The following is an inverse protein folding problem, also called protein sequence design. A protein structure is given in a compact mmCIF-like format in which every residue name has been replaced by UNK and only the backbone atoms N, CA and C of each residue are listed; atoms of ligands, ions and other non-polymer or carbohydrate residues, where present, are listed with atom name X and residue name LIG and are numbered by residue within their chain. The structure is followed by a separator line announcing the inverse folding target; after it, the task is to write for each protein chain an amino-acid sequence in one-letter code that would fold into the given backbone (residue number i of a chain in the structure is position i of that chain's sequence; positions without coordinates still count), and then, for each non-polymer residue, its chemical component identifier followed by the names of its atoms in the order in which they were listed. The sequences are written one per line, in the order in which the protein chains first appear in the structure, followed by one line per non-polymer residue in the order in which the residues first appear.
data_IF_352635650203
#
_entry.id   IF_352635650203
#
_cell.length_a   1.000
_cell.length_b   1.000
_cell.length_c   1.000
_cell.angle_alpha   90.00
_cell.angle_beta   90.00
_cell.angle_gamma   90.00
#
_symmetry.space_group_name_H-M   'P 1'
#
loop_
_entity.id
_entity.type
_entity.pdbx_description
1 polymer ?
#
# COMPACT_ATOMS: atom_id res chain seq x y z
N UNK A 1 26.39 7.57 4.28
CA UNK A 1 27.35 7.06 5.34
C UNK A 1 28.26 5.96 4.75
N UNK A 2 29.67 5.38 5.66
CA UNK A 2 30.31 4.62 4.93
C UNK A 2 29.65 3.36 4.83
N UNK A 3 29.68 2.94 2.90
CA UNK A 3 29.25 1.41 3.27
C UNK A 3 29.89 0.33 3.41
N UNK A 4 31.45 0.62 3.62
CA UNK A 4 32.74 -0.13 4.49
C UNK A 4 32.50 -0.32 5.60
N UNK A 5 31.77 0.36 6.53
CA UNK A 5 31.78 0.28 7.75
C UNK A 5 31.76 -1.31 8.80
N UNK A 6 32.67 -2.09 8.93
CA UNK A 6 32.51 -3.29 9.87
C UNK A 6 32.04 -3.09 11.04
N UNK A 7 30.64 -3.54 11.27
CA UNK A 7 30.37 -3.44 12.40
C UNK A 7 30.38 -4.96 13.57
N UNK A 8 30.91 -5.21 14.55
CA UNK A 8 30.79 -6.29 15.83
C UNK A 8 29.67 -6.59 15.84
N UNK A 9 29.73 -7.80 16.21
CA UNK A 9 28.25 -8.51 16.23
C UNK A 9 27.70 -8.01 17.52
N UNK A 10 27.75 -7.78 18.34
CA UNK A 10 27.46 -7.07 19.57
C UNK A 10 26.33 -5.54 18.96
N UNK A 11 27.04 -5.05 18.27
CA UNK A 11 26.40 -3.21 17.76
C UNK A 11 25.16 -3.94 17.00
N UNK A 12 24.91 -5.02 15.99
CA UNK A 12 24.44 -6.06 15.28
C UNK A 12 23.01 -6.18 15.89
N UNK A 13 23.27 -6.83 17.44
CA UNK A 13 22.64 -6.95 18.06
C UNK A 13 21.83 -6.27 18.81
N UNK A 14 22.30 -5.24 19.22
CA UNK A 14 22.05 -3.72 19.28
C UNK A 14 21.25 -3.44 18.42
N UNK A 15 21.18 -2.65 17.50
CA UNK A 15 20.57 -2.52 16.72
C UNK A 15 18.77 -3.11 15.95
N UNK A 16 19.21 -4.03 15.75
CA UNK A 16 18.48 -4.55 15.35
C UNK A 16 17.24 -5.41 16.40
N UNK A 17 17.72 -6.02 17.73
CA UNK A 17 16.95 -6.36 18.50
C UNK A 17 17.22 -8.23 18.57
N UNK A 18 18.08 -8.46 17.46
CA UNK A 18 17.99 -10.15 17.21
C UNK A 18 19.14 -10.31 18.28
N UNK A 19 19.12 -11.95 18.97
CA UNK A 19 19.80 -12.42 19.10
C UNK A 19 21.25 -12.76 18.28
N UNK A 20 22.31 -13.19 19.65
CA UNK A 20 23.35 -13.71 18.58
C UNK A 20 23.23 -14.83 18.00
N UNK A 21 22.52 -15.59 18.89
CA UNK A 21 22.25 -17.07 18.15
C UNK A 21 21.38 -17.11 17.01
N UNK A 22 20.41 -16.20 16.84
CA UNK A 22 19.47 -16.20 15.94
C UNK A 22 20.29 -15.78 14.41
N UNK A 23 21.53 -14.28 14.45
CA UNK A 23 22.35 -14.04 13.45
C UNK A 23 23.03 -15.52 13.10
N UNK A 24 23.16 -16.02 14.11
CA UNK A 24 24.10 -17.23 13.92
C UNK A 24 23.16 -18.82 13.17
N UNK A 25 22.01 -18.79 13.93
CA UNK A 25 20.86 -19.40 12.89
C UNK A 25 20.76 -18.63 11.29
N UNK A 26 20.47 -17.90 11.42
CA UNK A 26 20.30 -17.33 9.80
C UNK A 26 21.06 -17.74 8.78
N UNK A 27 22.75 -17.18 9.24
CA UNK A 27 23.89 -17.50 8.38
C UNK A 27 24.09 -18.89 8.03
N UNK A 28 23.85 -20.06 8.99
CA UNK A 28 23.61 -21.44 8.48
C UNK A 28 22.72 -21.94 7.93
N UNK A 29 21.54 -21.42 8.32
CA UNK A 29 20.37 -21.51 7.36
C UNK A 29 20.63 -20.77 5.86
N UNK A 30 21.41 -19.85 5.70
CA UNK A 30 21.74 -19.58 4.22
C UNK A 30 20.76 -18.44 3.99
N UNK A 31 19.85 -17.95 4.91
CA UNK A 31 19.46 -16.67 4.68
C UNK A 31 20.27 -15.85 4.70
N UNK A 32 21.38 -15.20 5.22
CA UNK A 32 22.50 -14.30 4.88
C UNK A 32 23.95 -15.27 4.13
N UNK A 33 24.61 -14.61 3.83
CA UNK A 33 25.87 -14.81 3.18
C UNK A 33 26.75 -15.00 4.01
N UNK A 34 27.86 -15.86 4.39
CA UNK A 34 28.62 -16.14 5.13
C UNK A 34 29.45 -14.66 5.54
N UNK A 35 29.23 -14.36 6.21
CA UNK A 35 29.94 -13.02 7.42
C UNK A 35 31.66 -13.02 7.19
N UNK A 36 32.37 -11.52 7.00
CA UNK A 36 33.38 -11.77 6.71
C UNK A 36 33.75 -11.45 8.61
N UNK A 37 35.39 -12.44 8.44
CA UNK A 37 35.44 -13.01 10.07
C UNK A 37 36.61 -11.48 10.39
N UNK A 38 37.33 -11.11 11.40
CA UNK A 38 38.51 -10.46 11.62
C UNK A 38 39.85 -11.40 11.79
N UNK A 39 40.62 -11.07 11.98
CA UNK A 39 41.75 -11.61 12.54
C UNK A 39 41.81 -12.13 14.18
N UNK A 40 41.04 -11.92 15.02
CA UNK A 40 40.54 -12.86 15.84
C UNK A 40 39.26 -13.91 15.78
N UNK A 41 38.61 -13.97 14.37
CA UNK A 41 37.66 -15.70 14.31
C UNK A 41 36.25 -14.92 14.45
N UNK A 42 36.38 -13.48 15.03
CA UNK A 42 34.72 -12.57 15.12
C UNK A 42 34.16 -11.94 14.19
N UNK A 43 32.86 -12.57 14.11
CA UNK A 43 32.35 -11.70 12.71
C UNK A 43 31.93 -10.20 12.41
N UNK A 44 32.19 -9.50 11.19
CA UNK A 44 31.83 -8.51 11.10
C UNK A 44 30.49 -8.32 9.47
N UNK A 45 29.96 -7.37 10.19
CA UNK A 45 28.72 -6.96 9.11
C UNK A 45 29.06 -5.71 8.82
N UNK A 46 28.66 -5.84 7.67
CA UNK A 46 28.97 -4.49 6.94
C UNK A 46 27.36 -3.93 6.34
N UNK A 47 27.02 -2.44 6.34
CA UNK A 47 25.81 -2.21 5.99
C UNK A 47 25.02 -2.88 5.32
N UNK A 48 25.50 -3.48 4.08
CA UNK A 48 24.33 -4.10 2.85
C UNK A 48 23.94 -5.39 3.81
N UNK A 49 24.95 -6.12 4.84
CA UNK A 49 24.27 -6.79 5.98
C UNK A 49 23.12 -7.06 5.82
N UNK A 50 23.10 -5.91 7.05
CA UNK A 50 22.36 -5.02 7.61
C UNK A 50 20.54 -4.78 7.27
N UNK A 51 20.91 -4.36 5.71
CA UNK A 51 19.97 -3.83 4.68
C UNK A 51 18.83 -5.35 4.39
N UNK A 52 19.89 -6.25 4.05
CA UNK A 52 19.45 -7.39 3.63
C UNK A 52 18.27 -8.56 4.98
N UNK A 53 19.21 -8.37 5.89
CA UNK A 53 18.19 -8.82 7.63
C UNK A 53 17.15 -8.11 7.44
N UNK A 54 17.48 -6.62 7.46
CA UNK A 54 16.11 -6.02 7.78
C UNK A 54 14.79 -6.35 6.44
N UNK A 55 14.98 -6.17 5.31
CA UNK A 55 14.27 -6.55 4.70
C UNK A 55 13.80 -8.51 4.57
N UNK A 56 14.67 -8.74 4.86
CA UNK A 56 14.07 -10.23 5.52
C UNK A 56 13.49 -10.68 6.92
N UNK A 57 13.67 -10.01 7.81
CA UNK A 57 12.91 -9.28 9.07
C UNK A 57 11.33 -9.27 8.79
N UNK A 58 11.38 -8.23 7.33
CA UNK A 58 10.10 -7.90 6.80
C UNK A 58 9.30 -8.83 6.09
N UNK A 59 9.76 -9.64 5.53
CA UNK A 59 9.09 -11.35 5.22
C UNK A 59 8.85 -12.14 5.93
N UNK A 60 9.60 -12.13 7.04
CA UNK A 60 9.05 -13.38 8.13
C UNK A 60 7.84 -12.31 8.80
N UNK A 61 8.01 -11.72 9.04
CA UNK A 61 6.75 -10.56 10.23
C UNK A 61 5.42 -10.50 9.13
N UNK A 62 5.86 -10.48 7.54
CA UNK A 62 4.78 -11.02 7.29
C UNK A 62 4.37 -12.43 6.38
N UNK A 63 4.84 -13.10 6.97
CA UNK A 63 4.40 -14.53 7.24
C UNK A 63 5.06 -15.20 6.08
N UNK A 64 6.17 -15.06 5.18
CA UNK A 64 6.62 -15.53 4.39
C UNK A 64 7.42 -16.72 5.03
N UNK A 65 7.11 -17.94 4.77
CA UNK A 65 7.64 -19.41 4.98
C UNK A 65 9.62 -19.39 5.12
N UNK A 66 10.21 -19.70 5.75
CA UNK A 66 11.18 -20.00 5.77
C UNK A 66 12.02 -20.48 5.31
N UNK A 67 11.38 -21.77 4.33
CA UNK A 67 11.90 -22.29 3.17
C UNK A 67 11.79 -21.62 1.99
N UNK A 68 10.73 -20.53 1.75
CA UNK A 68 11.00 -19.19 0.75
C UNK A 68 11.89 -18.28 0.67
N UNK A 69 11.89 -17.80 2.08
CA UNK A 69 13.06 -16.76 2.61
C UNK A 69 14.31 -17.63 2.11
N UNK A 70 14.82 -18.89 2.05
CA UNK A 70 15.81 -19.76 1.68
C UNK A 70 16.06 -19.33 -0.24
N UNK A 71 15.11 -19.91 -0.70
CA UNK A 71 15.10 -19.74 -1.62
C UNK A 71 15.33 -18.65 -2.27
N UNK A 72 14.67 -17.34 -2.04
CA UNK A 72 14.99 -15.96 -1.93
C UNK A 72 15.99 -15.32 -1.70
N UNK A 73 17.22 -16.13 -0.63
CA UNK A 73 18.41 -16.05 -0.44
C UNK A 73 18.99 -16.43 -1.37
N UNK A 74 19.18 -17.48 -2.05
CA UNK A 74 19.68 -18.51 -2.96
C UNK A 74 19.73 -17.94 -4.50
N UNK A 75 18.49 -17.28 -4.95
CA UNK A 75 18.31 -16.56 -6.00
C UNK A 75 19.45 -14.99 -5.78
N UNK A 76 19.50 -14.81 -4.79
CA UNK A 76 20.07 -13.34 -4.61
C UNK A 76 21.96 -13.51 -4.86
N UNK A 77 22.05 -14.47 -3.93
CA UNK A 77 23.73 -14.69 -4.20
C UNK A 77 23.84 -15.21 -5.89
N UNK A 78 22.86 -15.51 -6.49
CA UNK A 78 22.97 -15.75 -7.96
C UNK A 78 23.50 -14.17 -8.85
N UNK A 79 22.98 -13.44 -8.28
CA UNK A 79 23.30 -11.74 -8.67
C UNK A 79 22.16 -11.77 -9.65
N UNK A 80 22.86 -11.53 -10.56
CA UNK A 80 21.93 -11.00 -11.98
C UNK A 80 20.82 -11.86 -12.70
N UNK A 81 21.30 -13.13 -12.79
CA UNK A 81 20.75 -14.30 -13.46
C UNK A 81 19.51 -14.89 -12.57
N UNK A 82 19.90 -14.36 -11.32
CA UNK A 82 18.27 -14.73 -10.46
C UNK A 82 17.69 -13.30 -10.08
N UNK A 83 17.93 -12.30 -10.68
CA UNK A 83 16.95 -11.03 -10.54
C UNK A 83 14.93 -11.21 -10.91
N UNK A 84 14.91 -12.01 -12.08
CA UNK A 84 13.58 -12.41 -12.46
C UNK A 84 13.26 -13.09 -11.66
N UNK A 85 13.71 -14.15 -10.97
CA UNK A 85 13.26 -15.69 -9.86
C UNK A 85 13.03 -14.73 -8.92
N UNK A 86 13.94 -13.71 -8.15
CA UNK A 86 13.68 -13.10 -7.12
C UNK A 86 12.36 -12.24 -6.79
N UNK A 87 12.20 -11.31 -8.04
CA UNK A 87 10.89 -10.42 -8.74
C UNK A 87 9.95 -11.43 -8.66
N UNK A 88 10.06 -12.60 -8.88
CA UNK A 88 8.57 -13.67 -9.27
C UNK A 88 8.77 -13.79 -7.54
N UNK A 89 9.27 -14.24 -6.97
CA UNK A 89 8.91 -14.59 -4.93
C UNK A 89 8.28 -13.31 -4.59
N UNK A 90 8.77 -12.29 -4.82
CA UNK A 90 8.18 -11.18 -4.07
C UNK A 90 7.00 -10.34 -4.71
N UNK A 91 6.63 -10.75 -5.94
CA UNK A 91 5.43 -10.71 -6.46
C UNK A 91 4.25 -11.17 -5.96
N UNK A 92 4.92 -12.74 -5.99
CA UNK A 92 3.54 -13.58 -5.35
C UNK A 92 3.44 -13.13 -3.34
N UNK A 93 4.01 -13.47 -3.05
CA UNK A 93 4.58 -12.91 -1.45
C UNK A 93 3.87 -11.35 -1.62
N UNK A 94 3.88 -10.43 -2.37
CA UNK A 94 3.15 -9.48 -2.27
C UNK A 94 1.40 -9.41 -2.84
N UNK A 95 1.25 -10.08 -3.51
CA UNK A 95 -0.44 -10.88 -3.51
C UNK A 95 -0.94 -11.68 -2.38
N UNK A 96 -0.09 -12.39 -1.61
CA UNK A 96 -0.58 -12.82 -0.67
C UNK A 96 -0.76 -12.13 0.96
N UNK A 97 0.40 -11.14 0.87
CA UNK A 97 0.15 -10.41 1.81
C UNK A 97 -0.95 -9.20 2.09
N UNK A 98 -1.38 -8.46 0.30
CA UNK A 98 -1.99 -7.88 0.16
C UNK A 98 -3.63 -8.31 0.21
N UNK A 99 -3.69 -9.70 0.25
CA UNK A 99 -5.14 -10.44 0.55
C UNK A 99 -5.13 -10.58 1.74
N UNK A 100 -4.38 -10.91 3.24
CA UNK A 100 -4.26 -11.04 3.82
C UNK A 100 -4.61 -9.57 4.49
N UNK A 101 -4.38 -8.17 4.13
CA UNK A 101 -4.95 -6.84 4.70
C UNK A 101 -6.03 -6.66 4.81
N UNK A 102 -5.99 -7.53 2.84
CA UNK A 102 -7.83 -7.03 3.08
C UNK A 102 -8.82 -7.89 4.00
N UNK A 103 -8.04 -9.14 4.02
CA UNK A 103 -9.33 -9.82 4.94
C UNK A 103 -9.27 -9.57 6.80
N UNK A 104 -7.95 -8.77 6.73
CA UNK A 104 -7.85 -8.44 7.92
C UNK A 104 -8.80 -7.11 8.87
N UNK A 105 -8.75 -6.23 7.81
CA UNK A 105 -9.41 -4.95 7.54
C UNK A 105 -11.13 -5.52 7.27
N UNK A 106 -11.37 -6.23 6.54
CA UNK A 106 -12.74 -6.89 6.73
C UNK A 106 -13.65 -7.18 8.09
N UNK A 107 -12.25 -8.08 8.43
CA UNK A 107 -12.45 -8.37 10.02
C UNK A 107 -12.64 -7.44 10.99
N UNK A 108 -11.46 -6.61 11.05
CA UNK A 108 -11.56 -5.63 11.77
C UNK A 108 -13.01 -4.80 11.85
N UNK A 109 -13.70 -4.58 10.89
CA UNK A 109 -14.58 -4.05 10.68
C UNK A 109 -16.02 -4.42 11.43
N UNK A 110 -15.92 -6.27 10.99
CA UNK A 110 -16.84 -6.85 11.58
C UNK A 110 -16.88 -6.57 13.19
N UNK A 111 -15.50 -6.66 13.82
CA UNK A 111 -15.67 -6.36 15.29
C UNK A 111 -16.22 -5.07 15.31
N UNK A 112 -15.44 -3.89 14.70
CA UNK A 112 -15.83 -2.41 15.40
C UNK A 112 -17.49 -2.21 15.48
N UNK A 113 -18.19 -3.05 14.34
CA UNK A 113 -19.60 -2.88 14.44
C UNK A 113 -20.02 -3.34 15.66
N UNK A 114 -19.41 -4.31 16.32
CA UNK A 114 -19.94 -5.34 17.08
C UNK A 114 -19.44 -4.74 18.46
N UNK A 115 -18.52 -4.00 18.71
CA UNK A 115 -17.90 -3.21 20.01
C UNK A 115 -18.92 -1.92 19.82
N UNK A 116 -19.64 -0.86 18.72
CA UNK A 116 -20.75 -0.23 18.38
C UNK A 116 -21.70 -0.89 19.15
N UNK A 117 -22.26 -1.94 18.55
CA UNK A 117 -23.75 -2.50 19.16
C UNK A 117 -23.40 -2.59 20.64
N UNK A 118 -22.44 -2.90 21.23
CA UNK A 118 -22.19 -3.30 23.02
C UNK A 118 -22.18 -1.97 23.39
N UNK A 119 -21.63 -0.94 23.11
CA UNK A 119 -21.84 0.42 23.56
C UNK A 119 -22.70 0.73 23.67
N UNK A 120 -23.96 0.56 22.43
CA UNK A 120 -24.97 1.23 22.32
C UNK A 120 -26.16 0.98 23.19
N UNK A 121 -25.96 -0.68 23.61
CA UNK A 121 -26.75 -1.47 24.30
C UNK A 121 -26.47 -1.14 25.81
N UNK A 122 -25.35 -0.69 26.25
CA UNK A 122 -24.62 -0.42 27.53
C UNK A 122 -24.86 1.08 27.71
N UNK A 123 -25.06 2.16 27.02
CA UNK A 123 -25.53 3.68 27.21
C UNK A 123 -27.17 3.25 27.37
N UNK A 124 -27.85 2.82 26.65
CA UNK A 124 -29.44 2.45 26.78
C UNK A 124 -29.75 1.62 27.95
N UNK A 125 -28.86 0.97 28.97
CA UNK A 125 -29.14 1.02 30.37
C UNK A 125 -28.62 1.68 30.96
N UNK A 126 -28.16 2.98 30.86
CA UNK A 126 -27.25 4.02 31.78
C UNK A 126 -26.30 3.67 32.35
N UNK A 127 -25.58 2.62 31.84
CA UNK A 127 -24.34 1.96 32.08
C UNK A 127 -23.23 2.66 31.50
N UNK A 128 -21.96 3.25 31.43
CA UNK A 128 -20.97 3.54 30.88
C UNK A 128 -20.53 2.73 29.87
N UNK A 129 -20.22 2.93 29.22
CA UNK A 129 -19.09 1.46 28.63
C UNK A 129 -17.34 1.99 28.74
N UNK A 130 -16.93 0.71 29.11
CA UNK A 130 -15.33 0.84 29.10
C UNK A 130 -14.40 1.73 28.05
N UNK A 131 -13.84 2.25 28.70
CA UNK A 131 -13.17 3.54 27.67
C UNK A 131 -12.32 2.95 26.47
N UNK A 132 -12.07 3.39 25.00
CA UNK A 132 -10.72 3.06 24.96
C UNK A 132 -9.78 3.31 25.03
N UNK A 133 -8.50 2.42 24.80
CA UNK A 133 -7.03 2.65 25.36
C UNK A 133 -6.88 4.49 24.60
N UNK A 134 -7.33 4.82 23.22
CA UNK A 134 -7.39 6.28 23.02
C UNK A 134 -8.33 7.06 23.95
N UNK A 135 -7.27 7.97 24.72
CA UNK A 135 -8.39 9.16 25.66
C UNK A 135 -9.17 10.07 24.25
N UNK A 136 -9.43 9.68 22.80
CA UNK A 136 -10.07 10.71 22.00
C UNK A 136 -11.40 9.83 21.99
N UNK A 137 -12.39 10.62 22.05
CA UNK A 137 -13.98 9.92 21.89
C UNK A 137 -14.03 9.63 20.83
N UNK A 138 -13.35 10.18 19.73
CA UNK A 138 -13.60 9.77 17.82
C UNK A 138 -12.19 9.51 17.47
N UNK A 139 -12.07 8.65 16.70
CA UNK A 139 -11.06 8.63 15.91
C UNK A 139 -11.33 9.03 14.08
N UNK A 140 -10.56 9.57 13.57
CA UNK A 140 -10.26 9.37 12.25
C UNK A 140 -10.29 8.46 11.10
N UNK A 141 -11.09 7.68 10.39
CA UNK A 141 -10.60 6.79 9.54
C UNK A 141 -10.35 6.98 8.25
N UNK A 142 -9.68 6.49 7.98
CA UNK A 142 -8.86 6.49 6.14
C UNK A 142 -10.32 7.18 5.47
N UNK A 143 -10.16 7.88 4.49
CA UNK A 143 -11.31 8.15 3.28
C UNK A 143 -11.84 7.41 2.91
N UNK A 144 -13.51 7.37 3.30
CA UNK A 144 -14.06 6.27 2.72
C UNK A 144 -14.23 6.52 0.59
N UNK A 145 -14.87 7.72 0.57
CA UNK A 145 -14.88 8.19 -0.53
C UNK A 145 -15.27 9.28 -1.25
N UNK A 146 -14.86 9.66 -2.24
CA UNK A 146 -14.93 11.05 -2.65
C UNK A 146 -15.83 10.87 -3.55
N UNK A 147 -16.30 12.12 -3.82
CA UNK A 147 -17.49 12.16 -4.92
C UNK A 147 -17.50 13.24 -5.93
N UNK A 148 -17.52 13.22 -7.17
CA UNK A 148 -17.17 14.02 -8.35
C UNK A 148 -18.02 14.51 -8.85
N UNK A 149 -17.86 15.18 -9.75
CA UNK A 149 -19.88 15.92 -10.12
C UNK A 149 -19.83 15.10 -11.76
N UNK A 150 -20.31 14.79 -12.61
CA UNK A 150 -20.51 14.69 -13.92
C UNK A 150 -22.06 15.01 -14.32
N UNK A 151 -21.86 15.46 -16.12
CA UNK A 151 -22.66 15.98 -16.47
C UNK A 151 -24.03 14.94 -16.67
N UNK A 152 -25.32 15.10 -16.95
CA UNK A 152 -26.18 14.34 -17.41
C UNK A 152 -26.29 13.15 -18.46
N UNK A 153 -26.27 11.93 -18.46
CA UNK A 153 -25.92 11.32 -19.15
C UNK A 153 -24.48 10.62 -19.24
N UNK A 154 -23.20 11.53 -18.42
CA UNK A 154 -22.02 11.29 -18.81
C UNK A 154 -21.53 9.25 -18.17
N UNK A 155 -22.58 8.84 -17.65
CA UNK A 155 -22.46 7.57 -17.49
C UNK A 155 -21.68 6.31 -18.07
N UNK A 156 -21.42 6.52 -19.21
CA UNK A 156 -20.73 5.48 -20.30
C UNK A 156 -19.65 5.82 -20.67
N UNK A 157 -19.22 7.04 -20.56
CA UNK A 157 -18.06 7.68 -20.76
C UNK A 157 -17.35 7.56 -19.37
N UNK A 158 -18.17 7.46 -18.09
CA UNK A 158 -17.22 7.26 -16.80
C UNK A 158 -16.68 5.69 -16.42
N UNK A 159 -17.96 5.12 -17.44
CA UNK A 159 -17.88 3.27 -17.15
C UNK A 159 -16.30 3.21 -18.45
N UNK A 160 -16.11 3.96 -18.95
CA UNK A 160 -15.16 3.61 -20.52
C UNK A 160 -13.56 4.09 -19.64
N UNK A 161 -13.82 5.50 -18.62
CA UNK A 161 -12.68 5.57 -18.15
C UNK A 161 -12.71 5.00 -16.55
N UNK A 162 -12.96 4.94 -15.93
CA UNK A 162 -13.03 4.35 -14.17
C UNK A 162 -13.03 3.22 -14.39
N UNK A 163 -13.91 2.39 -15.00
CA UNK A 163 -13.74 0.81 -15.17
C UNK A 163 -12.49 0.18 -16.35
N UNK A 164 -12.65 0.68 -17.58
CA UNK A 164 -11.71 0.05 -18.52
C UNK A 164 -10.11 0.77 -18.53
N UNK A 165 -10.47 2.04 -18.23
CA UNK A 165 -8.80 2.51 -18.22
C UNK A 165 -7.78 2.37 -17.21
N UNK A 166 -8.52 2.78 -15.55
CA UNK A 166 -8.58 2.87 -14.10
C UNK A 166 -8.70 1.32 -13.98
N UNK A 167 -9.55 0.40 -14.11
CA UNK A 167 -9.60 -0.68 -13.98
C UNK A 167 -10.46 -1.05 -12.44
N UNK A 168 -11.15 0.12 -12.25
CA UNK A 168 -12.04 0.10 -11.01
C UNK A 168 -13.48 -0.92 -11.26
N UNK A 169 -13.73 -1.60 -9.99
CA UNK A 169 -14.92 -2.52 -10.02
C UNK A 169 -16.56 -1.28 -10.36
N UNK A 170 -16.73 -1.22 -11.07
CA UNK A 170 -18.14 -0.81 -10.74
C UNK A 170 -19.28 -1.49 -9.46
N UNK A 171 -20.00 -0.38 -8.96
CA UNK A 171 -20.77 -0.73 -8.06
C UNK A 171 -22.23 -0.56 -8.68
N UNK A 172 -22.86 -1.93 -7.89
CA UNK A 172 -24.77 -1.32 -7.93
C UNK A 172 -24.87 -0.36 -6.65
N UNK A 173 -25.56 0.93 -7.64
CA UNK A 173 -25.83 1.72 -6.76
C UNK A 173 -27.13 0.89 -5.70
N UNK A 174 -27.52 1.72 -4.42
CA UNK A 174 -29.12 0.91 -3.90
C UNK A 174 -30.14 1.84 -4.25
N UNK A 175 -30.94 1.06 -4.36
CA UNK A 175 -32.41 1.24 -5.19
C UNK A 175 -33.01 2.60 -4.76
N UNK A 176 -32.71 3.51 -3.67
CA UNK A 176 -33.28 4.72 -3.55
C UNK A 176 -32.26 5.30 -3.91
N UNK A 177 -30.92 5.09 -4.29
CA UNK A 177 -30.38 6.58 -5.22
C UNK A 177 -30.42 5.93 -6.38
N UNK A 178 -31.37 5.11 -7.17
CA UNK A 178 -30.71 4.53 -8.66
C UNK A 178 -31.11 5.64 -8.93
N UNK A 179 -32.43 6.40 -9.31
CA UNK A 179 -33.44 7.18 -9.97
C UNK A 179 -32.64 8.90 -10.13
N UNK A 180 -31.20 8.58 -8.87
CA UNK A 180 -30.60 9.69 -9.48
C UNK A 180 -29.72 10.37 -10.27
N UNK A 181 -29.39 8.97 -11.21
CA UNK A 181 -28.24 9.03 -12.33
C UNK A 181 -26.80 9.00 -11.43
N UNK A 182 -25.87 8.71 -12.55
CA UNK A 182 -24.20 9.01 -12.09
C UNK A 182 -23.97 7.05 -11.52
N UNK A 183 -22.90 6.54 -11.61
CA UNK A 183 -21.84 5.55 -11.19
C UNK A 183 -21.24 5.44 -10.27
N UNK A 184 -21.14 4.48 -9.40
CA UNK A 184 -20.11 4.19 -8.43
C UNK A 184 -18.99 3.48 -8.79
N UNK A 185 -17.83 3.42 -8.19
CA UNK A 185 -16.45 2.38 -8.48
C UNK A 185 -15.69 2.46 -7.47
N UNK A 186 -15.29 1.03 -7.21
CA UNK A 186 -14.35 0.70 -6.35
C UNK A 186 -12.82 0.47 -6.61
N UNK A 187 -11.84 0.70 -6.14
CA UNK A 187 -10.76 0.37 -6.57
C UNK A 187 -9.79 0.63 -5.26
N UNK A 188 -8.57 -0.49 -5.15
CA UNK A 188 -7.37 0.16 -4.13
C UNK A 188 -7.89 0.68 -2.60
N UNK A 189 -8.79 0.16 -2.52
CA UNK A 189 -9.59 0.44 -1.18
C UNK A 189 -10.49 2.25 -0.92
N UNK A 190 -10.58 2.78 -1.97
CA UNK A 190 -10.95 3.59 -2.22
C UNK A 190 -12.19 3.98 -2.81
N UNK A 191 -13.50 4.39 -2.75
CA UNK A 191 -14.63 4.29 -3.61
C UNK A 191 -14.95 6.10 -4.07
N UNK A 192 -15.22 5.89 -5.80
CA UNK A 192 -15.24 7.55 -6.15
C UNK A 192 -16.88 7.44 -6.58
N UNK A 193 -17.68 8.03 -6.30
CA UNK A 193 -18.82 8.19 -6.85
C UNK A 193 -19.06 9.44 -7.87
N UNK A 194 -19.79 9.26 -8.90
CA UNK A 194 -19.96 10.37 -9.83
C UNK A 194 -21.43 10.45 -9.74
N UNK A 195 -21.61 11.75 -9.43
CA UNK A 195 -23.11 11.95 -8.96
C UNK A 195 -23.12 13.15 -10.60
N UNK A 196 -24.68 13.01 -10.52
CA UNK A 196 -25.12 13.94 -11.93
C UNK A 196 -25.35 15.34 -11.30
N UNK A 197 -25.22 16.14 -11.93
CA UNK A 197 -25.16 17.59 -11.31
C UNK A 197 -25.82 18.39 -12.78
N UNK A 198 -26.79 19.73 -12.50
CA UNK A 198 -27.24 20.00 -13.50
C UNK A 198 -27.03 21.32 -13.42
N UNK A 199 -26.76 22.85 -13.38
CA UNK A 199 -25.54 22.26 -14.55
C UNK A 199 -24.09 22.26 -14.25
N UNK A 200 -23.66 21.21 -15.33
CA UNK A 200 -22.43 20.98 -14.72
C UNK A 200 -21.24 21.76 -14.78
N UNK A 201 -20.03 21.71 -13.93
CA UNK A 201 -18.91 22.44 -13.97
C UNK A 201 -17.65 21.56 -13.41
N UNK A 202 -16.81 21.35 -14.49
CA UNK A 202 -16.22 20.36 -14.15
C UNK A 202 -14.76 21.35 -12.73
N UNK A 203 -14.58 20.78 -12.12
CA UNK A 203 -13.74 20.62 -10.72
C UNK A 203 -12.17 20.80 -11.23
N UNK A 204 -11.90 22.07 -11.55
CA UNK A 204 -10.61 22.00 -12.28
C UNK A 204 -9.07 22.08 -11.51
N UNK A 205 -9.60 22.52 -10.02
CA UNK A 205 -8.83 22.92 -8.71
C UNK A 205 -8.95 21.65 -7.62
N UNK A 206 -10.05 21.54 -7.39
CA UNK A 206 -10.48 20.30 -6.09
C UNK A 206 -10.25 19.43 -7.36
N UNK A 207 -9.50 18.07 -6.68
CA UNK A 207 -9.47 16.95 -6.95
C UNK A 207 -9.06 15.92 -5.69
N UNK A 208 -9.14 14.51 -6.06
CA UNK A 208 -8.92 13.27 -5.07
C UNK A 208 -7.53 13.06 -5.31
N UNK A 209 -6.69 13.21 -4.55
CA UNK A 209 -4.94 12.38 -4.87
C UNK A 209 -4.52 10.91 -4.18
N UNK A 210 -4.65 10.26 -5.67
CA UNK A 210 -4.60 8.59 -5.62
C UNK A 210 -3.16 8.14 -5.48
N UNK A 211 -3.36 7.47 -4.89
CA UNK A 211 -1.88 6.65 -4.44
C UNK A 211 -2.08 5.34 -5.07
N UNK A 212 -0.64 4.99 -5.52
CA UNK A 212 -1.06 4.16 -6.95
C UNK A 212 0.53 3.84 -6.76
N UNK A 213 0.27 2.29 -7.34
CA UNK A 213 1.87 1.73 -7.66
C UNK A 213 2.13 1.13 -8.93
N UNK A 214 3.07 1.65 -9.70
CA UNK A 214 3.24 1.58 -10.73
C UNK A 214 3.08 3.04 -11.49
N UNK A 215 3.24 4.27 -10.98
CA UNK A 215 3.00 5.69 -11.69
C UNK A 215 3.08 5.84 -13.08
N UNK A 216 4.14 5.41 -13.71
CA UNK A 216 4.45 5.69 -15.13
C UNK A 216 4.35 4.93 -15.63
N UNK A 217 3.62 3.66 -15.33
CA UNK A 217 2.22 2.48 -16.17
C UNK A 217 1.49 3.12 -16.36
N UNK A 218 0.47 3.61 -15.18
CA UNK A 218 -0.54 3.84 -15.37
C UNK A 218 -0.56 5.14 -16.46
N UNK A 219 0.46 6.17 -15.89
CA UNK A 219 0.44 7.47 -16.86
C UNK A 219 0.65 6.61 -18.23
N UNK A 220 1.16 6.03 -18.62
CA UNK A 220 1.47 4.99 -20.09
C UNK A 220 0.03 5.00 -20.74
N UNK A 221 -1.00 4.25 -19.87
CA UNK A 221 -2.06 3.58 -19.93
C UNK A 221 -3.15 4.82 -20.16
N UNK A 222 -2.73 5.55 -19.41
CA UNK A 222 -3.75 7.11 -19.64
C UNK A 222 -3.27 7.59 -21.13
N UNK A 223 -2.57 8.35 -21.38
CA UNK A 223 -1.83 8.58 -22.38
C UNK A 223 -2.04 7.76 -23.81
N UNK A 224 -2.36 6.13 -23.82
CA UNK A 224 -2.80 5.51 -24.97
C UNK A 224 -3.74 5.73 -24.91
N UNK A 225 -4.91 5.81 -23.76
CA UNK A 225 -6.60 5.93 -23.58
C UNK A 225 -6.73 7.56 -24.09
N UNK A 226 -5.89 8.80 -24.29
CA UNK A 226 -6.08 9.78 -24.89
C UNK A 226 -6.65 10.17 -23.57
N UNK A 227 -6.21 10.13 -22.71
CA UNK A 227 -6.13 11.02 -21.26
C UNK A 227 -4.40 11.76 -21.27
N UNK A 228 -3.99 13.26 -21.35
CA UNK A 228 -2.98 13.32 -21.15
C UNK A 228 -2.63 13.46 -19.79
N UNK A 229 -1.33 13.45 -19.64
CA UNK A 229 -0.93 13.82 -18.14
C UNK A 229 0.13 14.73 -18.04
N UNK A 230 0.27 15.64 -16.94
CA UNK A 230 1.00 16.70 -16.22
C UNK A 230 2.00 16.35 -15.44
N UNK A 231 3.02 15.63 -15.52
CA UNK A 231 3.50 15.25 -14.44
C UNK A 231 4.35 16.68 -13.19
N UNK A 232 4.72 16.46 -12.22
CA UNK A 232 5.12 17.24 -11.46
C UNK A 232 6.15 17.17 -10.38
N UNK A 233 7.39 17.57 -10.46
CA UNK A 233 8.44 17.01 -9.46
C UNK A 233 8.97 17.82 -8.61
N UNK A 234 7.36 18.60 -8.10
CA UNK A 234 8.37 19.95 -6.53
C UNK A 234 7.52 19.09 -5.41
N UNK A 235 6.72 17.88 -5.41
CA UNK A 235 6.22 17.55 -4.43
C UNK A 235 7.23 16.47 -3.67
N UNK A 236 7.19 16.88 -2.30
CA UNK A 236 8.67 16.15 -1.54
C UNK A 236 8.13 14.88 -0.87
N UNK A 237 8.72 13.49 -1.39
CA UNK A 237 8.71 12.63 -1.20
C UNK A 237 7.23 11.55 -1.75
N UNK A 238 7.31 12.07 -2.91
CA UNK A 238 6.19 11.57 -3.87
C UNK A 238 6.98 11.82 -5.24
N UNK A 239 6.74 11.04 -6.29
CA UNK A 239 6.47 11.50 -7.59
C UNK A 239 5.37 11.05 -7.77
N UNK A 240 4.66 12.47 -9.14
CA UNK A 240 3.39 12.77 -9.06
C UNK A 240 2.99 13.12 -10.53
N UNK A 241 1.82 12.90 -10.91
CA UNK A 241 1.17 13.68 -12.02
C UNK A 241 -0.20 14.14 -12.15
N UNK A 242 -0.42 14.69 -12.88
CA UNK A 242 -2.14 15.26 -13.02
C UNK A 242 -2.86 14.76 -14.28
N UNK A 243 -3.72 14.68 -14.50
CA UNK A 243 -4.78 14.07 -15.48
C UNK A 243 -6.34 14.42 -15.01
N UNK A 244 -6.78 14.98 -16.35
CA UNK A 244 -8.10 15.28 -16.05
C UNK A 244 -8.85 13.18 -16.41
N UNK A 245 -10.46 13.70 -15.96
CA UNK A 245 -11.19 12.73 -16.45
C UNK A 245 -12.11 12.88 -17.55
N UNK A 246 -12.64 12.09 -18.00
CA UNK A 246 -13.44 12.54 -19.50
C UNK A 246 -14.30 13.96 -19.35
N UNK A 247 -14.38 14.43 -18.26
CA UNK A 247 -15.36 15.78 -18.10
C UNK A 247 -14.49 16.66 -18.04
N UNK A 248 -13.23 16.39 -17.92
CA UNK A 248 -11.98 18.13 -17.35
C UNK A 248 -11.75 17.98 -15.75
N UNK A 249 -12.73 17.19 -15.08
CA UNK A 249 -12.49 16.73 -13.63
C UNK A 249 -10.96 16.37 -13.09
N UNK A 250 -10.13 17.26 -12.41
CA UNK A 250 -8.83 17.24 -11.94
C UNK A 250 -8.84 15.82 -10.78
N UNK A 251 -7.62 15.00 -11.71
CA UNK A 251 -6.90 13.82 -10.75
C UNK A 251 -6.12 13.96 -10.46
N UNK A 252 -5.49 14.01 -9.22
CA UNK A 252 -3.70 13.44 -8.74
C UNK A 252 -3.66 11.85 -8.98
N UNK A 253 -2.41 11.60 -9.11
CA UNK A 253 -1.60 10.19 -9.20
C UNK A 253 -0.54 10.38 -8.50
N UNK A 254 -0.09 9.54 -7.38
CA UNK A 254 0.81 9.84 -6.93
C UNK A 254 1.48 8.49 -6.20
N UNK A 255 2.93 8.27 -6.22
CA UNK A 255 3.47 7.13 -5.82
C UNK A 255 4.52 7.59 -4.64
N UNK A 256 4.76 6.56 -3.40
CA UNK A 256 6.36 7.38 -2.49
C UNK A 256 7.56 6.97 -3.31
N UNK A 257 7.72 8.22 -3.36
CA UNK A 257 9.55 8.13 -4.21
C UNK A 257 10.52 7.17 -3.24
N UNK A 258 11.10 6.66 -3.93
CA UNK A 258 12.26 5.74 -3.45
C UNK A 258 13.38 6.52 -2.80
N UNK A 259 13.13 8.37 -3.43
CA UNK A 259 14.61 9.30 -3.06
C UNK A 259 14.22 9.62 -1.59
N UNK A 260 14.87 8.63 -0.41
CA UNK A 260 14.68 8.88 0.50
C UNK A 260 15.93 7.71 1.36
#
# INVERSE_FOLDING_TARGET
MDDDEEMPLAVVTARTGLSADTLRYYEREGLLPPVARNGGGQRRYRQVDLDRLSFLLRLRATGMPIATMRRFAELRMQGETGRAGRLAVLLQHRADVRRRVALLVENLSAIDRKVDRHRRILRQRGENPVPDASPAAFELLPLHHVQLAIPPGGEDACRAFWRDVLGMTELEKPPVLAARGGCWFRGGGLEVHLGVEDPFVPAEKAHPGLLVSGLRELAGVLERAGHPVTWDDDFPGHDRFYAADPFGNRLEFLEPSDRG
#
